data_IF_458568079728
#
_entry.id   IF_458568079728
#
_cell.length_a   1.000
_cell.length_b   1.000
_cell.length_c   1.000
_cell.angle_alpha   90.00
_cell.angle_beta   90.00
_cell.angle_gamma   90.00
#
_symmetry.space_group_name_H-M   'P 1'
#
loop_
_entity.id
_entity.type
_entity.pdbx_description
1 polymer ?
#
# COMPACT_ATOMS: atom_id res chain seq x y z
N UNK A 1 10.05 -31.51 -5.09
CA UNK A 1 9.79 -30.65 -3.96
C UNK A 1 9.65 -29.05 -4.71
N UNK A 2 8.47 -28.70 -3.63
CA UNK A 2 7.92 -27.30 -4.25
C UNK A 2 8.62 -25.88 -3.91
N UNK A 3 8.65 -24.87 -4.16
CA UNK A 3 9.17 -23.90 -4.18
C UNK A 3 8.54 -22.59 -4.33
N UNK A 4 8.25 -22.00 -3.05
CA UNK A 4 7.66 -20.96 -3.20
C UNK A 4 8.80 -19.32 -3.19
N UNK A 5 9.01 -18.44 -3.98
CA UNK A 5 9.28 -17.43 -4.23
C UNK A 5 8.34 -15.75 -3.59
N UNK A 6 9.29 -15.39 -2.32
CA UNK A 6 8.63 -13.75 -2.43
C UNK A 6 9.67 -12.78 -2.82
N UNK A 7 8.71 -11.57 -3.12
CA UNK A 7 9.27 -10.57 -3.19
C UNK A 7 9.15 -9.55 -1.97
N UNK A 8 10.12 -8.89 -1.29
CA UNK A 8 9.86 -7.95 -0.27
C UNK A 8 9.75 -6.43 -1.03
N UNK A 9 8.85 -6.18 -0.57
CA UNK A 9 8.09 -4.47 -0.70
C UNK A 9 9.07 -3.57 0.01
N UNK A 10 9.73 -2.45 -0.97
CA UNK A 10 10.58 -1.62 -1.06
C UNK A 10 10.73 -0.70 0.43
N UNK A 11 8.98 -0.19 0.35
CA UNK A 11 8.52 0.58 0.96
C UNK A 11 7.99 0.09 2.02
N UNK A 12 6.67 -0.67 2.64
CA UNK A 12 6.50 -1.20 3.80
C UNK A 12 7.25 -2.15 4.15
N UNK A 13 8.23 -2.82 3.43
CA UNK A 13 8.47 -4.48 3.85
C UNK A 13 7.52 -5.56 4.10
N UNK A 14 6.64 -5.88 3.02
CA UNK A 14 6.08 -6.74 3.72
C UNK A 14 5.98 -7.80 2.23
N UNK A 15 6.24 -9.06 2.15
CA UNK A 15 6.45 -10.39 1.82
C UNK A 15 5.22 -10.03 0.65
N UNK A 16 5.16 -10.57 -0.51
CA UNK A 16 4.17 -10.98 -1.51
C UNK A 16 4.65 -12.11 -2.46
N UNK A 17 3.88 -12.96 -2.46
CA UNK A 17 4.11 -14.47 -3.70
C UNK A 17 4.72 -13.93 -5.07
N UNK A 18 6.33 -13.72 -4.97
CA UNK A 18 6.24 -13.97 -6.28
C UNK A 18 6.28 -14.75 -7.54
N UNK A 19 6.51 -15.98 -6.62
CA UNK A 19 6.19 -17.47 -7.57
C UNK A 19 6.22 -18.37 -6.59
N UNK A 20 5.42 -19.58 -7.42
CA UNK A 20 4.98 -20.79 -6.67
C UNK A 20 4.68 -22.26 -7.71
N UNK A 21 4.95 -23.03 -7.94
CA UNK A 21 4.93 -24.45 -8.77
C UNK A 21 4.29 -24.99 -7.86
N UNK A 22 3.24 -24.69 -6.89
CA UNK A 22 2.55 -25.50 -5.86
C UNK A 22 0.80 -24.82 -5.86
N UNK A 23 0.87 -23.23 -6.25
CA UNK A 23 -0.35 -23.23 -6.07
C UNK A 23 -0.73 -21.67 -7.26
N UNK A 24 -1.19 -22.46 -8.32
CA UNK A 24 -2.28 -21.12 -9.39
C UNK A 24 -2.64 -20.48 -9.09
N UNK A 25 -2.44 -19.56 -7.87
CA UNK A 25 -3.01 -18.11 -7.36
C UNK A 25 -2.05 -17.47 -7.28
N UNK A 26 -2.10 -16.33 -8.33
CA UNK A 26 -1.48 -14.86 -7.84
C UNK A 26 -0.28 -14.85 -8.00
N UNK A 27 0.84 -14.81 -8.85
CA UNK A 27 2.12 -14.38 -9.10
C UNK A 27 1.98 -13.05 -9.15
N UNK A 28 2.87 -11.98 -8.09
CA UNK A 28 2.64 -10.51 -8.10
C UNK A 28 3.15 -10.63 -9.53
N UNK A 29 2.24 -9.64 -10.59
CA UNK A 29 2.56 -9.01 -11.57
C UNK A 29 2.63 -7.46 -11.47
N UNK A 30 3.43 -6.55 -11.85
CA UNK A 30 3.34 -5.28 -11.32
C UNK A 30 2.59 -4.89 -13.22
N UNK A 31 1.59 -4.26 -12.73
CA UNK A 31 0.78 -3.80 -13.75
C UNK A 31 0.90 -2.42 -13.93
N UNK A 32 0.26 -1.36 -14.86
CA UNK A 32 -0.16 0.02 -14.73
C UNK A 32 -0.34 0.37 -13.22
N UNK A 33 -0.17 1.69 -12.47
CA UNK A 33 -0.78 2.01 -11.71
C UNK A 33 -2.24 2.71 -11.88
N UNK A 34 -3.41 2.01 -11.42
CA UNK A 34 -4.73 2.04 -11.59
C UNK A 34 -5.04 3.82 -11.47
N UNK A 35 -4.48 4.62 -11.09
CA UNK A 35 -4.72 5.80 -10.37
C UNK A 35 -3.21 6.89 -10.37
N UNK A 36 -3.84 7.77 -10.58
CA UNK A 36 -2.54 8.70 -10.11
C UNK A 36 -2.21 8.33 -8.87
N UNK A 37 -0.52 8.87 -8.37
CA UNK A 37 0.36 8.19 -7.21
C UNK A 37 0.11 9.42 -6.16
N UNK A 38 -0.75 10.64 -6.50
CA UNK A 38 -1.14 11.70 -5.91
C UNK A 38 -2.48 11.11 -5.13
N UNK A 39 -2.68 10.57 -5.67
CA UNK A 39 -4.86 10.08 -5.17
C UNK A 39 -4.65 8.64 -4.19
N UNK A 40 -3.38 8.03 -4.35
CA UNK A 40 -3.54 6.75 -3.44
C UNK A 40 -3.99 6.99 -2.50
N UNK A 41 -5.07 6.02 -1.69
CA UNK A 41 -5.41 6.54 -0.58
C UNK A 41 -4.07 5.78 0.55
N UNK A 42 -3.71 6.56 0.75
CA UNK A 42 -1.97 6.21 2.05
C UNK A 42 -2.90 6.07 3.29
N UNK A 43 -4.19 6.51 3.50
CA UNK A 43 -4.55 6.38 5.23
C UNK A 43 -5.95 5.75 4.57
N UNK A 44 -6.54 4.42 5.50
CA UNK A 44 -7.93 4.55 5.38
C UNK A 44 -8.79 4.34 6.22
N UNK A 45 -9.16 5.57 7.11
CA UNK A 45 -10.23 5.79 8.32
C UNK A 45 -11.14 4.28 8.25
N UNK A 46 -11.41 3.47 9.48
CA UNK A 46 -12.38 2.27 9.21
C UNK A 46 -13.03 2.45 10.60
N UNK A 47 -14.34 2.16 10.68
CA UNK A 47 -15.29 2.09 11.51
C UNK A 47 -15.35 1.00 12.04
N UNK A 48 -16.30 0.29 13.20
CA UNK A 48 -17.21 -0.91 13.42
C UNK A 48 -18.26 -0.36 13.65
N UNK A 49 -18.76 -0.38 11.89
CA UNK A 49 -20.79 -0.27 11.97
C UNK A 49 -21.66 -1.21 13.44
N UNK A 50 -22.42 -0.63 13.26
CA UNK A 50 -23.17 -1.39 14.04
C UNK A 50 -24.00 -3.07 14.02
N UNK A 51 -23.69 -3.60 14.65
CA UNK A 51 -23.88 -4.96 13.70
C UNK A 51 -25.21 -4.85 13.66
N UNK A 52 -25.69 -6.24 12.50
CA UNK A 52 -27.01 -6.61 12.21
C UNK A 52 -28.06 -6.77 13.36
N UNK A 53 -28.81 -6.11 13.80
CA UNK A 53 -29.57 -6.50 15.30
C UNK A 53 -30.42 -7.90 14.95
N UNK A 54 -30.88 -8.60 15.92
CA UNK A 54 -31.08 -10.15 15.82
C UNK A 54 -31.88 -10.14 15.29
N UNK A 55 -31.47 -10.59 13.78
CA UNK A 55 -32.29 -11.45 12.69
C UNK A 55 -31.65 -11.12 11.39
N UNK A 56 -30.61 -10.67 10.69
CA UNK A 56 -30.30 -10.54 9.69
C UNK A 56 -28.47 -10.58 10.02
N UNK A 57 -27.97 -11.89 9.20
CA UNK A 57 -26.80 -12.11 8.43
C UNK A 57 -26.25 -11.09 7.30
N UNK A 58 -25.88 -9.89 7.57
CA UNK A 58 -24.87 -9.33 6.60
C UNK A 58 -23.88 -9.70 6.30
N UNK A 59 -23.34 -10.14 5.42
CA UNK A 59 -22.17 -10.43 5.09
C UNK A 59 -21.38 -9.12 4.79
N UNK A 60 -20.61 -8.62 6.14
CA UNK A 60 -19.82 -7.78 6.33
C UNK A 60 -19.59 -7.88 7.77
N UNK A 61 -19.31 -8.43 8.62
CA UNK A 61 -18.85 -8.13 10.17
C UNK A 61 -17.45 -7.63 10.07
N UNK A 62 -17.18 -6.20 10.62
CA UNK A 62 -15.80 -5.53 11.07
C UNK A 62 -16.26 -4.73 11.12
N UNK A 63 -14.22 -3.92 10.87
CA UNK A 63 -14.01 -2.54 10.54
C UNK A 63 -14.36 -1.85 8.75
N UNK A 64 -15.42 -1.22 8.61
CA UNK A 64 -15.61 -0.88 7.23
C UNK A 64 -15.10 0.38 6.65
N UNK A 65 -14.41 0.49 5.86
CA UNK A 65 -13.81 1.61 5.62
C UNK A 65 -14.21 2.87 5.46
N UNK A 66 -14.94 3.93 6.06
CA UNK A 66 -15.59 5.20 6.12
C UNK A 66 -14.88 6.83 5.29
N UNK A 67 -13.53 6.52 5.49
CA UNK A 67 -12.61 7.79 4.69
C UNK A 67 -11.81 6.96 4.27
N UNK A 68 -11.17 7.36 3.37
CA UNK A 68 -9.42 7.84 2.39
C UNK A 68 -9.07 9.06 2.45
N UNK A 69 -7.84 8.52 2.87
CA UNK A 69 -6.71 10.24 2.43
C UNK A 69 -5.90 9.85 1.64
N UNK A 70 -5.48 10.30 0.98
CA UNK A 70 -4.19 10.56 -0.20
C UNK A 70 -2.87 11.63 0.38
N UNK A 71 -1.70 11.70 0.18
CA UNK A 71 -0.99 12.19 0.69
C UNK A 71 -0.89 14.05 0.60
N UNK A 72 -1.52 14.00 -0.44
CA UNK A 72 -1.93 15.34 -0.67
C UNK A 72 -3.07 16.25 0.67
N UNK A 73 -3.71 15.24 1.12
CA UNK A 73 -4.80 15.73 2.16
C UNK A 73 -4.61 15.37 3.46
N UNK A 74 -3.30 14.59 3.54
CA UNK A 74 -2.25 14.11 5.03
C UNK A 74 -1.00 15.52 5.27
N UNK A 75 -1.19 16.25 3.96
CA UNK A 75 -0.19 16.97 4.11
C UNK A 75 -1.06 18.41 4.75
N UNK A 76 -2.20 18.67 4.93
CA UNK A 76 -2.89 19.72 5.01
C UNK A 76 -3.39 19.54 6.30
N UNK A 77 -3.44 18.36 6.69
CA UNK A 77 -4.17 17.97 8.14
C UNK A 77 -2.97 17.80 9.33
N UNK A 78 -2.85 18.76 10.36
CA UNK A 78 -1.87 18.95 11.37
C UNK A 78 -1.67 17.57 12.01
N UNK A 79 -2.41 16.97 12.59
CA UNK A 79 -2.81 15.39 13.16
C UNK A 79 -1.91 14.44 12.17
N UNK A 80 -1.89 14.50 10.59
CA UNK A 80 -1.30 13.28 9.95
C UNK A 80 0.01 13.83 8.66
N UNK A 81 -0.11 14.98 9.48
CA UNK A 81 1.46 15.98 8.36
C UNK A 81 2.63 14.99 8.87
N UNK A 82 2.76 14.75 10.35
CA UNK A 82 4.35 14.33 10.23
C UNK A 82 3.99 12.97 9.89
N UNK A 83 3.38 11.83 10.01
CA UNK A 83 2.97 10.83 9.36
C UNK A 83 4.10 11.32 7.62
N UNK A 84 2.68 11.92 7.08
CA UNK A 84 2.84 12.17 5.68
C UNK A 84 4.43 12.51 5.47
N UNK A 85 5.14 13.28 6.43
CA UNK A 85 6.73 13.36 6.18
C UNK A 85 7.31 12.46 6.38
N UNK A 86 7.29 11.65 7.03
CA UNK A 86 8.02 10.16 7.45
C UNK A 86 7.66 9.50 6.32
N UNK A 87 6.60 9.39 5.54
CA UNK A 87 6.55 8.44 4.56
C UNK A 87 7.23 9.37 3.20
N UNK A 88 6.90 10.38 3.43
CA UNK A 88 8.65 11.08 1.84
C UNK A 88 9.42 10.89 2.18
N UNK A 89 9.88 10.93 3.38
CA UNK A 89 11.54 10.60 3.48
C UNK A 89 12.03 9.77 3.49
N UNK A 90 10.84 8.30 3.53
CA UNK A 90 11.30 7.24 3.46
C UNK A 90 11.00 6.71 1.94
N UNK A 91 10.29 7.20 1.06
CA UNK A 91 10.28 7.36 -0.95
C UNK A 91 11.74 7.95 -0.85
N UNK A 92 12.10 9.01 -0.94
CA UNK A 92 12.97 9.92 -0.64
C UNK A 92 14.65 8.78 -0.87
N UNK A 93 14.75 7.95 0.48
CA UNK A 93 15.62 7.32 0.83
C UNK A 93 15.77 5.79 -0.12
N UNK A 94 14.32 5.68 -0.46
CA UNK A 94 14.45 4.02 -1.79
C UNK A 94 15.13 4.92 -2.88
N UNK A 95 14.56 6.17 -3.60
CA UNK A 95 14.80 6.61 -4.56
C UNK A 95 16.33 7.09 -4.59
N UNK A 96 17.07 7.55 -3.67
CA UNK A 96 18.35 7.59 -3.61
C UNK A 96 19.07 6.89 -3.55
N UNK A 97 18.48 5.68 -2.89
CA UNK A 97 19.31 4.16 -3.10
C UNK A 97 19.32 3.73 -4.53
N UNK A 98 18.21 4.05 -4.80
CA UNK A 98 18.01 3.62 -6.93
C UNK A 98 19.31 4.34 -7.70
N UNK A 99 18.75 5.59 -7.24
CA UNK A 99 20.00 6.28 -8.69
C UNK A 99 21.26 6.08 -7.88
N UNK A 100 21.51 5.90 -6.77
CA UNK A 100 23.39 5.61 -6.51
C UNK A 100 23.47 3.66 -7.35
N UNK A 101 23.31 3.53 -6.87
CA UNK A 101 23.30 2.25 -7.46
C UNK A 101 23.04 2.29 -8.97
N UNK A 102 22.80 3.10 -10.01
CA UNK A 102 22.39 3.29 -11.06
C UNK A 102 21.32 2.86 -11.62
N UNK A 103 20.27 2.09 -10.92
CA UNK A 103 19.06 1.73 -11.32
C UNK A 103 18.05 2.60 -11.81
N UNK A 104 18.08 4.01 -11.27
CA UNK A 104 17.35 5.25 -11.78
C UNK A 104 18.08 6.28 -12.59
N UNK A 105 18.16 6.74 -13.08
CA UNK A 105 18.68 8.10 -13.50
C UNK A 105 17.83 9.54 -13.70
N UNK A 106 18.88 10.57 -13.17
CA UNK A 106 18.11 11.83 -12.77
C UNK A 106 17.51 12.31 -13.67
N UNK A 107 17.21 12.20 -14.82
CA UNK A 107 16.31 12.55 -16.51
C UNK A 107 15.38 11.96 -16.29
N UNK A 108 14.98 10.48 -15.66
CA UNK A 108 13.77 9.62 -15.48
C UNK A 108 12.88 10.10 -14.51
N UNK A 109 13.35 10.99 -13.44
CA UNK A 109 12.33 11.46 -12.63
C UNK A 109 12.21 12.95 -12.54
#
# INVERSE_FOLDING_TARGET
>A
MSRIIYVRCPYCGFSKVLYSDKYDGGVLRWGELAEDPTDYPLVEIREALPGPGRGRKVKGGGFQIVGKMPITEMLEKEEYRDIAMQMKDRFLSIIKAYIREGIISRDEI
#
